data_IF_078427574505
#
_entry.id   IF_078427574505
#
_cell.length_a   1.000
_cell.length_b   1.000
_cell.length_c   1.000
_cell.angle_alpha   90.00
_cell.angle_beta   90.00
_cell.angle_gamma   90.00
#
_symmetry.space_group_name_H-M   'P 1'
#
loop_
_entity.id
_entity.type
_entity.pdbx_description
1 polymer ?
#
# COMPACT_ATOMS: atom_id res chain seq x y z
N UNK A 1 30.86 11.05 -19.74
CA UNK A 1 30.26 9.93 -20.59
C UNK A 1 29.13 10.88 -21.66
N UNK A 2 28.90 10.49 -22.66
CA UNK A 2 28.10 12.14 -23.16
C UNK A 2 26.85 10.67 -23.50
N UNK A 3 25.76 12.00 -22.72
CA UNK A 3 24.94 10.91 -22.20
C UNK A 3 23.75 11.02 -23.85
N UNK A 4 23.40 10.35 -24.37
CA UNK A 4 23.07 10.73 -26.02
C UNK A 4 21.39 11.59 -25.68
N UNK A 5 21.74 12.37 -26.00
CA UNK A 5 20.20 13.68 -25.28
C UNK A 5 18.91 13.31 -25.82
N UNK A 6 18.78 12.98 -27.30
CA UNK A 6 18.00 12.53 -28.37
C UNK A 6 16.75 11.46 -27.79
N UNK A 7 17.15 10.66 -26.70
CA UNK A 7 16.44 9.37 -26.75
C UNK A 7 15.64 8.93 -25.68
N UNK A 8 16.23 9.99 -24.53
CA UNK A 8 15.85 10.10 -22.97
C UNK A 8 15.63 11.36 -22.49
N UNK A 9 14.72 12.43 -23.61
CA UNK A 9 14.37 13.76 -23.22
C UNK A 9 13.22 13.65 -22.52
N UNK A 10 12.27 12.77 -23.02
CA UNK A 10 10.98 12.65 -22.87
C UNK A 10 10.33 12.80 -21.27
N UNK A 11 11.86 11.61 -20.78
CA UNK A 11 11.53 10.87 -19.69
C UNK A 11 12.75 11.20 -18.15
N UNK A 12 13.92 12.39 -18.62
CA UNK A 12 14.71 13.07 -18.15
C UNK A 12 15.12 14.39 -18.14
N UNK A 13 14.71 15.01 -17.45
CA UNK A 13 15.25 16.00 -17.81
C UNK A 13 16.56 16.48 -16.54
N UNK A 14 17.37 17.09 -17.46
CA UNK A 14 18.87 17.88 -16.50
C UNK A 14 18.63 19.08 -16.43
N UNK A 15 17.66 19.91 -14.92
CA UNK A 15 18.02 21.42 -15.16
C UNK A 15 19.91 21.60 -14.18
N UNK A 16 20.26 22.53 -15.21
CA UNK A 16 21.57 22.99 -14.58
C UNK A 16 21.25 24.27 -13.72
N UNK A 17 21.36 24.41 -12.29
CA UNK A 17 20.81 25.82 -11.60
C UNK A 17 22.56 26.70 -11.33
N UNK A 18 21.85 27.56 -11.37
CA UNK A 18 23.39 28.51 -11.32
C UNK A 18 24.10 28.15 -10.02
N UNK A 19 24.93 28.56 -9.94
CA UNK A 19 26.29 27.86 -8.63
C UNK A 19 26.18 26.14 -8.48
N UNK A 20 26.86 25.73 -9.60
CA UNK A 20 27.80 24.85 -9.81
C UNK A 20 26.23 23.37 -9.23
N UNK A 21 25.14 23.22 -9.37
CA UNK A 21 24.20 22.22 -8.51
C UNK A 21 23.18 21.94 -10.26
N UNK A 22 23.51 20.57 -9.89
CA UNK A 22 22.49 19.93 -11.53
C UNK A 22 21.29 19.29 -10.35
N UNK A 23 20.16 19.24 -11.06
CA UNK A 23 19.38 18.77 -10.62
C UNK A 23 19.04 17.60 -11.68
N UNK A 24 18.26 16.53 -11.47
CA UNK A 24 17.76 15.32 -12.28
C UNK A 24 16.33 15.43 -11.76
N UNK A 25 15.04 15.51 -12.84
CA UNK A 25 13.82 15.39 -12.79
C UNK A 25 13.54 14.17 -13.92
N UNK A 26 13.22 13.31 -13.32
CA UNK A 26 12.29 12.10 -14.04
C UNK A 26 11.26 12.30 -13.92
N UNK A 27 10.48 12.40 -15.32
CA UNK A 27 9.25 12.70 -15.54
C UNK A 27 8.15 11.09 -15.74
N UNK A 28 6.75 11.72 -15.42
CA UNK A 28 6.37 10.50 -15.11
C UNK A 28 6.41 9.17 -14.54
N UNK A 29 6.72 9.18 -13.45
CA UNK A 29 7.45 8.37 -12.50
C UNK A 29 6.58 7.23 -12.51
N UNK A 30 7.52 5.83 -12.76
CA UNK A 30 6.66 4.35 -12.67
C UNK A 30 7.60 3.18 -11.52
N UNK A 31 6.99 2.23 -11.62
CA UNK A 31 7.90 1.02 -10.59
C UNK A 31 9.33 0.48 -11.26
N UNK A 32 9.13 1.04 -12.60
CA UNK A 32 10.98 0.76 -13.17
C UNK A 32 11.62 1.52 -12.89
N UNK A 33 11.33 3.05 -12.20
CA UNK A 33 12.19 3.93 -11.90
C UNK A 33 12.92 3.75 -10.49
N UNK A 34 12.51 2.67 -9.91
CA UNK A 34 13.17 2.27 -8.53
C UNK A 34 14.15 2.10 -8.64
N UNK A 35 14.99 2.22 -7.75
CA UNK A 35 16.41 2.32 -7.53
C UNK A 35 17.53 2.98 -7.18
N UNK A 36 18.57 2.86 -7.23
CA UNK A 36 19.96 3.68 -6.54
C UNK A 36 20.57 4.55 -7.76
N UNK A 37 20.10 5.75 -7.67
CA UNK A 37 20.75 6.91 -8.26
C UNK A 37 22.17 7.51 -7.62
N UNK A 38 23.16 7.70 -8.80
CA UNK A 38 24.36 8.34 -8.46
C UNK A 38 24.47 9.80 -9.33
N UNK A 39 24.93 10.59 -8.25
CA UNK A 39 25.18 11.98 -8.13
C UNK A 39 26.85 11.87 -8.80
N UNK A 40 27.65 12.15 -9.71
CA UNK A 40 28.86 12.32 -9.91
C UNK A 40 29.38 13.77 -10.23
N UNK A 41 29.97 14.24 -9.43
CA UNK A 41 30.79 15.74 -9.89
C UNK A 41 32.01 15.65 -10.24
N UNK A 42 32.77 16.06 -10.98
CA UNK A 42 34.13 16.29 -11.61
C UNK A 42 34.25 17.93 -11.64
N UNK A 43 35.77 17.77 -11.03
CA UNK A 43 36.30 19.01 -10.32
C UNK A 43 37.47 18.90 -11.04
N UNK A 44 38.50 19.81 -11.21
CA UNK A 44 39.79 20.30 -11.55
C UNK A 44 41.05 19.29 -10.37
N UNK A 45 40.85 19.07 -9.54
CA UNK A 45 41.19 18.08 -8.18
C UNK A 45 40.73 16.69 -8.51
N UNK A 46 39.57 16.12 -8.69
CA UNK A 46 39.03 14.93 -8.82
C UNK A 46 37.63 14.88 -8.53
N UNK A 47 37.04 13.77 -8.48
CA UNK A 47 35.79 13.06 -8.60
C UNK A 47 35.27 13.12 -7.75
N UNK A 48 33.95 13.45 -7.18
CA UNK A 48 32.87 13.11 -6.00
C UNK A 48 31.73 12.92 -6.24
N UNK A 49 31.34 11.30 -5.74
CA UNK A 49 29.85 10.84 -5.92
C UNK A 49 28.92 10.55 -4.67
N UNK A 50 27.99 11.15 -4.74
CA UNK A 50 26.67 11.06 -3.88
C UNK A 50 25.53 9.93 -4.41
N UNK A 51 25.14 8.82 -3.32
CA UNK A 51 24.38 8.23 -3.60
C UNK A 51 22.72 8.49 -2.97
N UNK A 52 21.90 8.07 -3.48
CA UNK A 52 20.78 8.08 -3.70
C UNK A 52 19.47 7.15 -3.87
N UNK A 53 18.72 6.29 -3.02
CA UNK A 53 17.69 5.58 -3.47
C UNK A 53 16.63 6.18 -3.20
N UNK A 54 15.84 5.81 -4.51
CA UNK A 54 14.39 6.12 -5.15
C UNK A 54 13.19 5.19 -4.62
N UNK A 55 12.75 5.57 -4.46
CA UNK A 55 11.10 4.24 -3.89
C UNK A 55 10.12 5.15 -4.34
N UNK A 56 9.86 4.72 -5.30
CA UNK A 56 8.34 5.04 -6.25
C UNK A 56 7.50 4.22 -5.52
N UNK A 57 6.20 4.49 -4.83
CA UNK A 57 4.98 3.61 -4.38
C UNK A 57 4.09 3.73 -5.11
N UNK A 58 3.53 2.67 -5.32
CA UNK A 58 1.95 2.71 -6.18
C UNK A 58 0.37 2.63 -4.83
N UNK A 59 -0.39 3.11 -5.28
CA UNK A 59 -1.96 3.23 -4.93
C UNK A 59 -1.77 2.24 -3.76
N UNK A 60 -1.39 1.19 -4.13
CA UNK A 60 -1.82 -0.15 -3.59
C UNK A 60 -0.91 -0.19 -2.15
N UNK A 61 0.09 0.46 -1.69
CA UNK A 61 0.89 0.91 -0.69
C UNK A 61 -0.42 1.52 0.65
N UNK A 62 -0.63 2.50 0.18
CA UNK A 62 -1.68 3.54 1.18
C UNK A 62 -2.68 2.48 0.98
N UNK A 63 -3.09 1.71 0.34
CA UNK A 63 -5.03 1.08 0.22
C UNK A 63 -4.63 -0.30 1.17
N UNK A 64 -3.32 -0.61 1.38
CA UNK A 64 -3.24 -2.40 2.31
C UNK A 64 -3.74 -1.40 3.75
N UNK A 65 -3.74 -0.79 4.09
CA UNK A 65 -4.14 -0.61 5.91
C UNK A 65 -5.64 -0.38 5.39
N UNK A 66 -6.40 0.08 4.40
CA UNK A 66 -7.68 0.15 4.18
C UNK A 66 -8.38 -1.14 3.88
N UNK A 67 -7.70 -2.40 3.57
CA UNK A 67 -8.00 -3.02 3.12
C UNK A 67 -8.04 -4.11 3.94
N UNK A 68 -7.30 -4.19 5.12
CA UNK A 68 -7.20 -4.17 6.26
C UNK A 68 -8.24 -4.39 7.20
N UNK A 69 -8.69 -2.84 7.35
CA UNK A 69 -9.28 -2.12 8.37
C UNK A 69 -11.16 -3.08 7.77
N UNK A 70 -11.19 -3.27 6.64
CA UNK A 70 -12.55 -3.54 5.92
C UNK A 70 -12.53 -4.53 6.21
N UNK A 71 -11.85 -5.31 6.32
CA UNK A 71 -11.76 -6.94 6.74
C UNK A 71 -11.98 -7.21 7.61
N UNK A 72 -11.60 -6.49 8.53
CA UNK A 72 -11.62 -6.72 10.34
C UNK A 72 -12.79 -6.10 10.72
N UNK A 73 -13.60 -5.13 9.95
CA UNK A 73 -15.23 -5.20 10.12
C UNK A 73 -16.36 -5.85 9.39
N UNK A 74 -15.84 -6.62 8.22
CA UNK A 74 -16.63 -8.09 7.85
C UNK A 74 -16.54 -8.69 8.97
N UNK A 75 -15.08 -9.30 9.50
CA UNK A 75 -15.21 -10.52 10.23
C UNK A 75 -16.16 -10.04 11.30
N UNK A 76 -15.84 -9.14 12.24
CA UNK A 76 -16.75 -8.64 13.82
C UNK A 76 -17.69 -8.75 13.48
N UNK A 77 -18.40 -8.26 12.04
CA UNK A 77 -19.85 -8.31 11.78
C UNK A 77 -20.29 -9.97 11.70
N UNK A 78 -19.94 -10.11 10.77
CA UNK A 78 -20.05 -11.79 10.35
C UNK A 78 -19.86 -12.40 11.76
N UNK A 79 -19.35 -11.78 12.98
CA UNK A 79 -18.95 -13.25 14.11
C UNK A 79 -20.32 -12.34 15.02
N UNK A 80 -20.58 -11.14 15.34
CA UNK A 80 -21.66 -10.61 15.67
C UNK A 80 -23.11 -11.19 15.04
N UNK A 81 -23.35 -11.05 14.07
CA UNK A 81 -24.10 -11.80 13.36
C UNK A 81 -24.87 -13.59 13.35
N UNK A 82 -23.53 -14.28 13.64
CA UNK A 82 -23.59 -15.67 13.72
C UNK A 82 -24.37 -15.67 15.48
N UNK A 83 -23.36 -15.37 16.20
CA UNK A 83 -23.80 -15.25 17.82
C UNK A 83 -25.45 -14.50 17.75
N UNK A 84 -25.67 -13.63 17.35
CA UNK A 84 -27.12 -13.60 17.49
C UNK A 84 -27.99 -14.36 16.78
N UNK A 85 -27.81 -14.94 15.16
CA UNK A 85 -28.18 -16.23 14.89
C UNK A 85 -28.29 -17.43 15.89
N UNK A 86 -26.98 -17.56 16.28
CA UNK A 86 -27.64 -18.95 17.26
C UNK A 86 -27.67 -18.81 18.47
N UNK A 87 -27.88 -17.39 19.12
CA UNK A 87 -28.69 -17.13 20.91
C UNK A 87 -29.86 -17.54 20.31
N UNK A 88 -30.64 -16.54 19.28
CA UNK A 88 -31.92 -16.78 18.80
C UNK A 88 -32.29 -18.26 18.45
N UNK A 89 -31.62 -19.08 17.95
CA UNK A 89 -31.49 -20.38 17.46
C UNK A 89 -31.60 -21.43 18.97
N UNK A 90 -31.02 -20.78 20.29
CA UNK A 90 -31.08 -21.75 21.38
C UNK A 90 -32.27 -20.85 22.11
N UNK A 91 -32.83 -19.99 21.75
CA UNK A 91 -33.74 -19.85 22.30
C UNK A 91 -35.04 -20.45 22.18
N UNK A 92 -35.12 -20.48 21.15
CA UNK A 92 -35.89 -21.47 20.24
C UNK A 92 -35.91 -23.10 20.56
N UNK A 93 -34.98 -22.97 20.52
CA UNK A 93 -34.53 -24.58 20.91
C UNK A 93 -35.02 -25.04 22.73
N UNK A 94 -34.80 -24.06 23.35
CA UNK A 94 -35.34 -24.01 24.66
C UNK A 94 -36.83 -23.79 24.80
N UNK A 95 -37.37 -22.75 24.11
CA UNK A 95 -38.98 -23.30 24.43
C UNK A 95 -39.55 -24.25 24.00
N UNK A 96 -38.87 -24.81 22.67
CA UNK A 96 -39.39 -26.21 21.84
C UNK A 96 -39.40 -27.17 23.02
N UNK A 97 -38.65 -27.11 23.79
CA UNK A 97 -38.17 -28.33 24.56
C UNK A 97 -38.73 -27.99 25.89
N UNK A 98 -39.31 -27.16 26.60
CA UNK A 98 -40.34 -26.67 27.23
C UNK A 98 -41.55 -26.88 27.33
N UNK A 99 -41.81 -26.97 25.99
CA UNK A 99 -43.28 -27.48 25.42
C UNK A 99 -43.42 -28.47 25.07
N UNK A 100 -42.72 -29.20 24.46
CA UNK A 100 -42.98 -30.59 24.74
C UNK A 100 -42.80 -31.63 26.26
N UNK A 101 -41.85 -30.89 27.18
CA UNK A 101 -42.36 -31.16 28.45
C UNK A 101 -43.71 -31.30 28.94
N UNK A 102 -44.18 -30.26 28.86
CA UNK A 102 -45.45 -29.75 29.00
C UNK A 102 -46.19 -30.78 28.50
N UNK A 103 -46.39 -31.10 27.07
CA UNK A 103 -47.65 -31.91 26.86
C UNK A 103 -47.36 -33.40 26.94
N UNK A 104 -46.01 -33.80 27.76
CA UNK A 104 -46.19 -35.20 27.83
C UNK A 104 -46.43 -35.60 29.07
N UNK A 105 -46.51 -34.16 29.95
CA UNK A 105 -47.07 -34.62 31.49
C UNK A 105 -48.46 -34.67 31.81
N UNK A 106 -49.14 -34.71 30.56
CA UNK A 106 -50.85 -34.11 30.22
C UNK A 106 -51.50 -35.37 29.94
#
# INVERSE_FOLDING_TARGET
>A
IAINDSLLSDKYVIDRVPANTTHLKILKLTKKDDGAYWCEAVFKLGKSKGKLKLKVLTFLVPLKPFLAILAEVIILVAIVFLYEVYSKKKEKHAEYEKEFEQVEQL
#
